data_IF_555263385886
#
_entry.id   IF_555263385886
#
_cell.length_a   1.000
_cell.length_b   1.000
_cell.length_c   1.000
_cell.angle_alpha   90.00
_cell.angle_beta   90.00
_cell.angle_gamma   90.00
#
_symmetry.space_group_name_H-M   'P 1'
#
loop_
_entity.id
_entity.type
_entity.pdbx_description
1 polymer ?
#
# COMPACT_ATOMS: atom_id res chain seq x y z
N UNK A 1 13.25 -27.28 2.79
CA UNK A 1 14.77 -28.10 2.09
C UNK A 1 14.09 -28.78 0.83
N UNK A 2 14.06 -28.49 -0.38
CA UNK A 2 14.04 -28.07 -1.76
C UNK A 2 14.59 -27.94 -2.55
N UNK A 3 15.56 -28.95 -3.06
CA UNK A 3 16.51 -29.04 -4.32
C UNK A 3 15.55 -29.19 -5.64
N UNK A 4 16.29 -28.08 -5.96
CA UNK A 4 15.68 -28.18 -7.74
C UNK A 4 16.93 -28.64 -8.39
N UNK A 5 17.46 -30.04 -8.75
CA UNK A 5 18.14 -30.60 -9.87
C UNK A 5 18.14 -29.95 -11.35
N UNK A 6 18.36 -28.82 -11.82
CA UNK A 6 18.28 -29.00 -13.58
C UNK A 6 19.74 -29.88 -14.01
N UNK A 7 19.40 -30.43 -15.09
CA UNK A 7 20.34 -31.33 -15.57
C UNK A 7 21.37 -30.38 -16.58
N UNK A 8 22.39 -30.53 -16.27
CA UNK A 8 23.66 -30.07 -17.33
C UNK A 8 24.10 -28.37 -16.61
N UNK A 9 24.93 -28.09 -15.97
CA UNK A 9 26.05 -27.33 -15.47
C UNK A 9 26.64 -26.69 -14.08
N UNK A 10 27.67 -27.05 -13.71
CA UNK A 10 28.40 -26.72 -12.62
C UNK A 10 27.88 -26.29 -11.44
N UNK A 11 28.48 -26.85 -9.99
CA UNK A 11 28.56 -26.67 -8.85
C UNK A 11 28.54 -25.21 -8.53
N UNK A 12 27.92 -24.67 -8.64
CA UNK A 12 27.79 -22.81 -7.90
C UNK A 12 27.76 -22.73 -6.21
N UNK A 13 28.81 -22.31 -6.16
CA UNK A 13 29.30 -22.22 -4.43
C UNK A 13 27.93 -21.57 -3.65
N UNK A 14 28.02 -22.57 -2.48
CA UNK A 14 26.48 -21.94 -1.79
C UNK A 14 27.03 -21.49 -0.38
N UNK A 15 27.72 -20.17 -0.71
CA UNK A 15 28.49 -19.39 0.66
C UNK A 15 27.59 -18.23 0.73
N UNK A 16 27.00 -17.88 0.34
CA UNK A 16 26.14 -16.39 0.05
C UNK A 16 25.23 -16.44 1.08
N UNK A 17 24.45 -17.00 1.50
CA UNK A 17 22.37 -16.81 1.58
C UNK A 17 22.94 -17.14 3.47
N UNK A 18 23.60 -16.34 3.81
CA UNK A 18 23.20 -16.34 5.39
C UNK A 18 23.04 -15.20 5.61
N UNK A 19 21.76 -14.48 6.04
CA UNK A 19 21.11 -13.10 6.13
C UNK A 19 19.78 -12.66 6.33
N UNK A 20 18.83 -13.48 5.41
CA UNK A 20 17.43 -12.65 5.25
C UNK A 20 16.11 -13.97 5.75
N UNK A 21 16.32 -14.58 6.34
CA UNK A 21 15.71 -15.73 6.54
C UNK A 21 14.53 -15.66 7.84
N UNK A 22 14.87 -14.20 8.79
CA UNK A 22 13.83 -14.20 9.71
C UNK A 22 12.71 -13.49 9.47
N UNK A 23 12.16 -12.92 8.60
CA UNK A 23 10.41 -11.82 8.18
C UNK A 23 10.03 -12.87 7.60
N UNK A 24 9.99 -13.76 7.10
CA UNK A 24 8.90 -14.11 5.78
C UNK A 24 8.23 -15.18 6.36
N UNK A 25 8.19 -15.51 7.52
CA UNK A 25 7.61 -17.14 8.51
C UNK A 25 6.58 -16.65 8.81
N UNK A 26 6.37 -15.52 9.21
CA UNK A 26 4.95 -15.10 10.41
C UNK A 26 3.79 -14.47 9.73
N UNK A 27 3.73 -14.65 8.25
CA UNK A 27 2.68 -14.13 7.36
C UNK A 27 2.06 -14.81 6.90
N UNK A 28 2.77 -16.34 6.25
CA UNK A 28 2.26 -17.55 5.54
C UNK A 28 1.11 -18.35 6.40
N UNK A 29 0.47 -18.07 7.73
CA UNK A 29 -0.41 -18.66 8.47
C UNK A 29 -2.04 -18.46 8.96
N UNK A 30 -2.11 -17.34 8.39
CA UNK A 30 -3.13 -16.50 8.40
C UNK A 30 -4.42 -16.45 7.75
N UNK A 31 -4.40 -17.33 6.56
CA UNK A 31 -5.51 -17.34 5.07
C UNK A 31 -6.52 -18.41 4.89
N UNK A 32 -7.43 -18.46 5.86
CA UNK A 32 -8.19 -19.85 5.42
C UNK A 32 -8.27 -19.28 3.52
N UNK A 33 -8.04 -20.71 3.62
CA UNK A 33 -8.89 -20.64 1.88
C UNK A 33 -9.34 -19.71 0.76
N UNK A 34 -8.70 -19.09 0.05
CA UNK A 34 -9.40 -18.87 -0.86
C UNK A 34 -8.82 -19.36 -2.74
N UNK A 35 -9.96 -19.10 -3.54
CA UNK A 35 -10.20 -20.56 -3.98
C UNK A 35 -9.07 -20.04 -5.39
N UNK A 36 -8.80 -21.09 -6.11
CA UNK A 36 -7.58 -21.22 -7.03
C UNK A 36 -7.60 -20.05 -8.27
N UNK A 37 -7.62 -19.00 -8.40
CA UNK A 37 -7.04 -18.30 -9.45
C UNK A 37 -5.26 -17.88 -9.29
N UNK A 38 -4.81 -18.56 -10.35
CA UNK A 38 -3.64 -18.20 -10.06
C UNK A 38 -2.99 -16.86 -10.67
N UNK A 39 -2.89 -16.58 -9.06
CA UNK A 39 -1.52 -14.86 -9.33
C UNK A 39 -0.07 -15.23 -9.59
N UNK A 40 0.39 -14.93 -10.96
CA UNK A 40 1.87 -15.44 -10.79
C UNK A 40 2.52 -14.51 -9.89
N UNK A 41 3.22 -14.74 -8.71
CA UNK A 41 4.32 -14.21 -8.01
C UNK A 41 5.67 -14.30 -8.38
N UNK A 42 5.64 -14.37 -10.13
CA UNK A 42 7.31 -14.15 -10.63
C UNK A 42 7.59 -12.65 -10.63
N UNK A 43 6.54 -11.50 -10.86
CA UNK A 43 6.97 -10.29 -11.21
C UNK A 43 7.15 -8.99 -10.32
N UNK A 44 7.60 -9.54 -8.89
CA UNK A 44 7.84 -8.91 -8.29
C UNK A 44 9.50 -8.48 -7.86
N UNK A 45 10.01 -9.17 -8.36
CA UNK A 45 11.62 -9.14 -7.80
C UNK A 45 12.80 -8.74 -8.95
N UNK A 46 12.39 -8.35 -10.78
CA UNK A 46 13.03 -8.00 -11.82
C UNK A 46 14.18 -6.98 -11.64
N UNK A 47 13.55 -5.67 -10.70
CA UNK A 47 13.86 -4.53 -11.10
C UNK A 47 14.71 -4.09 -10.05
N UNK A 48 15.92 -4.79 -9.36
CA UNK A 48 16.43 -4.00 -7.92
C UNK A 48 17.87 -4.09 -8.24
N UNK A 49 18.51 -4.53 -9.40
CA UNK A 49 19.78 -4.41 -9.32
C UNK A 49 20.54 -3.91 -10.68
N UNK A 50 20.54 -2.64 -10.15
CA UNK A 50 21.68 -2.22 -11.06
C UNK A 50 22.22 -1.08 -9.73
N UNK A 51 23.53 -2.10 -9.96
CA UNK A 51 24.64 -1.47 -9.35
C UNK A 51 24.94 -0.35 -10.04
N UNK A 52 25.33 0.80 -9.97
CA UNK A 52 26.06 2.18 -10.27
C UNK A 52 27.15 2.56 -9.60
N UNK A 53 28.16 2.68 -9.53
CA UNK A 53 29.47 2.73 -9.21
C UNK A 53 28.97 4.67 -8.81
N UNK A 54 29.41 5.45 -7.59
CA UNK A 54 29.63 6.26 -7.41
C UNK A 54 29.02 7.43 -7.91
N UNK A 55 27.70 7.85 -7.93
CA UNK A 55 26.44 8.51 -8.56
C UNK A 55 25.67 9.13 -7.49
N UNK A 56 24.95 10.27 -6.96
CA UNK A 56 24.11 10.33 -5.73
C UNK A 56 22.87 9.28 -6.15
N UNK A 57 22.77 8.67 -4.99
CA UNK A 57 21.49 7.86 -5.05
C UNK A 57 20.20 8.51 -5.03
N UNK A 58 20.37 8.30 -6.10
CA UNK A 58 18.57 8.66 -6.85
C UNK A 58 17.78 7.67 -5.79
N UNK A 59 17.07 8.44 -4.78
CA UNK A 59 15.81 7.60 -4.12
C UNK A 59 15.07 7.26 -4.78
N UNK A 60 14.76 5.82 -5.38
CA UNK A 60 13.57 5.72 -6.21
C UNK A 60 12.45 5.37 -5.19
N UNK A 61 12.04 6.59 -5.28
CA UNK A 61 10.60 6.38 -4.62
C UNK A 61 9.53 5.61 -5.50
N UNK A 62 9.22 4.76 -5.03
CA UNK A 62 8.09 3.41 -5.40
C UNK A 62 6.53 4.32 -4.74
N UNK A 63 6.45 4.82 -5.71
CA UNK A 63 5.20 5.62 -5.62
C UNK A 63 3.74 4.70 -5.16
N UNK A 64 3.16 4.36 -4.31
CA UNK A 64 2.03 3.06 -4.04
C UNK A 64 0.49 3.78 -4.01
N UNK A 65 -0.12 3.05 -4.24
CA UNK A 65 -1.61 2.88 -3.72
C UNK A 65 -1.90 1.88 -2.81
N UNK A 66 -2.66 2.33 -1.53
CA UNK A 66 -2.85 0.95 -0.48
C UNK A 66 -4.11 1.19 -0.93
N UNK A 67 -4.86 0.32 -1.52
CA UNK A 67 -6.14 0.39 -1.95
C UNK A 67 -6.97 -0.61 -0.87
N UNK A 68 -7.93 0.07 0.48
CA UNK A 68 -8.64 -0.70 1.05
C UNK A 68 -10.14 -1.17 0.43
N UNK A 69 -10.11 -2.50 0.15
CA UNK A 69 -11.32 -2.63 -0.09
C UNK A 69 -11.92 -3.46 0.45
N UNK A 70 -13.58 -3.59 0.45
CA UNK A 70 -14.30 -4.20 1.09
C UNK A 70 -15.71 -4.10 0.64
N UNK A 71 -16.94 -4.71 1.31
CA UNK A 71 -18.13 -4.58 1.11
C UNK A 71 -18.68 -3.46 1.73
N UNK A 72 -19.83 -3.12 1.62
CA UNK A 72 -20.48 -1.70 2.49
C UNK A 72 -20.22 -1.99 3.90
N UNK A 73 -20.31 -1.05 4.42
CA UNK A 73 -20.05 -1.37 6.08
C UNK A 73 -18.94 -2.02 6.61
N UNK A 74 -18.23 -2.46 5.51
CA UNK A 74 -17.11 -3.50 6.21
C UNK A 74 -15.60 -2.05 7.35
N UNK A 75 -15.88 -1.09 7.31
CA UNK A 75 -15.01 -0.17 7.92
C UNK A 75 -14.27 0.00 6.78
N UNK A 76 -14.07 0.41 5.54
CA UNK A 76 -12.72 1.11 4.91
C UNK A 76 -12.94 2.61 5.35
N UNK A 77 -13.95 3.60 4.96
CA UNK A 77 -13.91 4.86 5.10
C UNK A 77 -13.50 5.23 6.67
N UNK A 78 -13.86 4.57 7.56
CA UNK A 78 -13.56 4.31 9.13
C UNK A 78 -12.13 4.16 9.85
N UNK A 79 -11.40 3.27 8.81
CA UNK A 79 -10.36 2.87 8.46
C UNK A 79 -9.16 3.65 7.84
N UNK A 80 -9.95 4.35 6.68
CA UNK A 80 -8.97 5.99 6.60
C UNK A 80 -8.86 6.78 7.36
N UNK A 81 -10.15 7.46 7.94
CA UNK A 81 -9.87 8.21 8.65
C UNK A 81 -9.60 7.65 10.20
N UNK A 82 -9.19 6.74 10.76
CA UNK A 82 -8.19 6.31 11.53
C UNK A 82 -7.10 6.62 11.63
N UNK A 83 -6.34 6.10 10.45
CA UNK A 83 -4.90 6.29 9.57
C UNK A 83 -5.01 7.89 9.78
N UNK A 84 -5.51 8.59 8.96
CA UNK A 84 -5.42 9.96 9.10
C UNK A 84 -5.48 10.84 10.89
N UNK A 85 -6.06 10.40 11.36
CA UNK A 85 -5.24 10.92 12.72
C UNK A 85 -4.61 10.60 13.23
N UNK A 86 -3.39 9.34 12.26
CA UNK A 86 -2.02 9.34 13.51
C UNK A 86 -1.07 9.65 12.76
N UNK A 87 -1.19 10.35 11.87
CA UNK A 87 -0.43 10.81 10.49
C UNK A 87 0.45 12.04 11.45
N UNK A 88 1.64 12.37 11.49
CA UNK A 88 2.45 13.72 12.10
C UNK A 88 2.60 14.27 10.58
N UNK A 89 2.05 14.92 10.74
CA UNK A 89 1.18 16.34 9.28
C UNK A 89 0.86 17.24 9.59
N UNK A 90 1.46 18.02 8.73
CA UNK A 90 1.17 19.54 8.12
C UNK A 90 -0.31 19.08 6.85
N UNK A 91 -1.23 20.02 7.40
CA UNK A 91 -2.55 19.59 6.19
C UNK A 91 -2.35 20.51 4.91
N UNK A 92 -2.09 20.08 3.91
CA UNK A 92 -2.20 20.94 2.44
C UNK A 92 -3.50 21.05 2.13
N UNK A 93 -3.84 20.25 1.88
CA UNK A 93 -5.82 20.38 1.57
C UNK A 93 -6.22 19.19 1.90
N UNK A 94 -7.70 19.71 2.02
CA UNK A 94 -8.54 18.77 2.55
C UNK A 94 -9.82 19.03 1.46
N UNK A 95 -11.06 18.27 1.44
CA UNK A 95 -12.15 18.29 0.92
C UNK A 95 -13.12 17.30 1.57
N UNK A 96 -14.49 18.18 1.42
CA UNK A 96 -15.61 17.15 1.80
C UNK A 96 -16.96 16.70 1.41
N UNK A 97 -17.04 15.56 0.83
CA UNK A 97 -18.15 14.99 0.29
C UNK A 97 -18.95 14.10 0.81
N UNK A 98 -20.26 14.12 1.48
CA UNK A 98 -21.56 13.02 1.70
C UNK A 98 -20.93 12.50 2.67
N UNK A 99 -20.20 13.45 3.46
CA UNK A 99 -19.48 12.16 4.98
C UNK A 99 -18.11 11.69 4.94
N UNK A 100 -17.93 11.61 3.50
CA UNK A 100 -16.52 11.46 3.47
C UNK A 100 -15.14 12.26 2.88
N UNK A 101 -13.92 12.14 3.18
CA UNK A 101 -13.28 13.30 2.67
C UNK A 101 -11.94 12.65 2.46
N UNK A 102 -11.07 13.54 1.42
CA UNK A 102 -9.86 13.63 1.29
C UNK A 102 -8.97 14.51 2.02
N UNK A 103 -8.16 14.02 2.38
CA UNK A 103 -6.69 14.60 2.61
C UNK A 103 -5.67 14.31 2.01
N UNK A 104 -5.44 15.39 2.09
CA UNK A 104 -3.95 15.24 1.40
C UNK A 104 -2.98 15.78 2.49
N UNK A 105 -1.99 15.29 3.28
CA UNK A 105 -0.69 15.99 4.59
C UNK A 105 0.71 16.13 3.87
N UNK A 106 1.21 16.69 4.08
CA UNK A 106 2.81 16.32 4.41
C UNK A 106 3.33 15.78 5.55
N UNK A 107 3.48 14.24 5.51
CA UNK A 107 3.34 13.34 6.73
C UNK A 107 5.11 13.21 6.54
N UNK A 108 5.67 13.49 8.34
CA UNK A 108 6.96 13.51 8.58
C UNK A 108 7.16 11.83 8.93
N UNK A 109 7.95 10.64 8.35
CA UNK A 109 7.91 9.38 8.47
C UNK A 109 9.24 9.30 9.58
N UNK A 110 8.83 8.80 11.11
CA UNK A 110 10.21 8.44 11.81
C UNK A 110 11.26 7.69 11.06
N UNK A 111 11.46 6.84 10.52
CA UNK A 111 11.98 5.92 9.60
C UNK A 111 13.07 6.73 8.71
N UNK A 112 12.21 7.79 8.31
CA UNK A 112 12.95 8.41 6.68
C UNK A 112 13.85 9.64 6.78
N UNK A 113 14.50 9.56 8.65
CA UNK A 113 15.81 10.41 8.96
C UNK A 113 15.10 11.88 9.23
N UNK A 114 13.38 12.33 9.02
CA UNK A 114 12.52 13.22 9.10
C UNK A 114 12.54 14.14 7.49
N UNK A 115 12.82 13.40 6.37
CA UNK A 115 12.14 13.39 5.05
C UNK A 115 10.80 13.40 5.22
N UNK A 116 10.48 15.00 5.33
CA UNK A 116 8.37 14.74 4.47
C UNK A 116 8.48 14.12 3.23
N UNK A 117 7.08 13.79 2.89
CA UNK A 117 6.23 12.84 2.08
C UNK A 117 5.05 13.45 1.43
N UNK A 118 4.25 13.71 0.35
CA UNK A 118 3.04 13.53 0.13
C UNK A 118 2.38 12.15 0.61
N UNK A 119 1.29 12.49 1.74
CA UNK A 119 0.61 11.44 1.33
C UNK A 119 -0.92 11.76 1.12
N UNK A 120 -1.41 11.19 0.57
CA UNK A 120 -2.82 11.30 0.48
C UNK A 120 -4.32 10.12 0.68
N UNK A 121 -5.17 10.25 2.09
CA UNK A 121 -5.82 9.58 2.42
C UNK A 121 -7.77 10.12 2.00
N UNK A 122 -7.63 9.30 1.02
CA UNK A 122 -9.48 8.99 0.27
C UNK A 122 -10.45 8.40 0.73
N UNK A 123 -11.30 8.61 1.57
CA UNK A 123 -12.44 7.72 2.22
C UNK A 123 -13.59 7.13 1.56
N UNK A 124 -13.81 7.93 0.26
CA UNK A 124 -14.84 7.57 -0.77
C UNK A 124 -14.60 6.34 -1.48
N UNK A 125 -15.13 5.18 -0.98
CA UNK A 125 -15.11 4.08 -1.59
C UNK A 125 -16.46 3.56 -2.15
N UNK A 126 -17.33 4.22 -2.03
CA UNK A 126 -18.90 3.37 -2.72
C UNK A 126 -18.89 4.15 -4.10
N UNK A 127 -20.35 3.36 -4.87
CA UNK A 127 -20.45 3.95 -6.07
C UNK A 127 -21.37 5.53 -6.38
N UNK A 128 -21.09 6.23 -7.29
CA UNK A 128 -20.48 5.53 -8.67
C UNK A 128 -18.97 6.18 -8.66
N UNK A 129 -18.44 6.44 -7.75
CA UNK A 129 -17.25 6.45 -7.66
C UNK A 129 -16.73 7.86 -8.35
N UNK A 130 -17.54 8.70 -8.66
CA UNK A 130 -16.43 9.81 -9.33
C UNK A 130 -15.96 10.58 -8.41
N UNK A 131 -16.81 11.32 -7.02
CA UNK A 131 -15.95 11.38 -6.53
C UNK A 131 -14.54 11.45 -5.99
N UNK A 132 -14.41 9.83 -5.53
CA UNK A 132 -13.39 8.70 -5.45
C UNK A 132 -12.07 9.22 -6.50
N UNK A 133 -12.92 9.34 -8.30
CA UNK A 133 -12.10 9.31 -8.71
C UNK A 133 -10.97 10.97 -9.09
N UNK A 134 -11.86 11.86 -9.11
CA UNK A 134 -11.51 13.29 -8.90
C UNK A 134 -10.13 13.69 -8.04
N UNK A 135 -10.44 12.85 -6.46
CA UNK A 135 -10.00 13.14 -5.45
C UNK A 135 -8.53 11.89 -5.76
N UNK A 136 -8.66 10.77 -6.34
CA UNK A 136 -7.59 10.46 -6.64
C UNK A 136 -6.41 11.12 -8.04
N UNK A 137 -6.80 12.07 -8.21
CA UNK A 137 -6.69 13.06 -9.52
C UNK A 137 -6.11 13.92 -8.62
N UNK A 138 -6.41 14.54 -7.85
CA UNK A 138 -5.89 15.35 -6.96
C UNK A 138 -4.57 14.88 -6.02
N UNK A 139 -4.80 13.72 -5.84
CA UNK A 139 -3.29 13.50 -5.23
C UNK A 139 -2.42 12.70 -6.33
N UNK A 140 -2.64 12.66 -7.12
CA UNK A 140 -1.20 12.73 -8.17
C UNK A 140 -1.36 13.85 -9.25
N UNK A 141 -1.93 15.08 -8.40
CA UNK A 141 -1.42 16.80 -8.80
C UNK A 141 -0.88 17.05 -7.75
N UNK A 142 -0.96 17.19 -6.68
CA UNK A 142 0.18 17.09 -5.56
C UNK A 142 0.95 16.05 -5.47
N UNK A 143 1.62 15.26 -6.01
CA UNK A 143 2.55 14.32 -5.96
C UNK A 143 2.61 12.93 -5.05
N UNK A 144 1.64 12.85 -4.65
CA UNK A 144 1.17 12.22 -3.01
C UNK A 144 2.53 10.51 -3.86
N UNK A 145 3.18 10.49 -2.85
CA UNK A 145 4.29 9.22 -2.68
C UNK A 145 3.33 8.45 -2.45
N UNK A 146 2.48 8.29 -1.77
CA UNK A 146 1.68 7.16 -1.19
C UNK A 146 0.02 7.81 -0.86
N UNK A 147 -0.52 7.06 -1.78
CA UNK A 147 -2.00 6.94 -2.17
C UNK A 147 -2.57 5.95 -0.70
N UNK A 148 -3.89 6.24 0.05
CA UNK A 148 -4.38 5.34 0.84
C UNK A 148 -5.86 5.70 0.21
N UNK A 149 -6.41 4.87 -0.45
CA UNK A 149 -7.92 4.88 -0.77
C UNK A 149 -8.99 3.64 -0.55
N UNK A 150 -10.08 4.22 -0.36
CA UNK A 150 -11.45 2.62 0.13
C UNK A 150 -11.65 2.28 -1.48
N UNK A 151 -11.84 1.43 -1.76
CA UNK A 151 -12.55 0.72 -2.31
C UNK A 151 -13.87 -0.55 -2.23
N UNK A 152 -14.07 -0.69 -3.39
CA UNK A 152 -15.13 -1.91 -3.04
C UNK A 152 -14.34 -2.94 -3.73
N UNK A 153 -14.93 -4.22 -3.61
CA UNK A 153 -14.53 -5.67 -4.09
C UNK A 153 -14.07 -5.60 -5.68
N UNK A 154 -14.90 -4.89 -6.22
CA UNK A 154 -14.59 -4.84 -7.73
C UNK A 154 -15.76 -4.01 -8.13
N UNK A 155 -15.49 -3.26 -9.69
CA UNK A 155 -16.51 -2.27 -10.21
C UNK A 155 -15.59 -0.72 -9.91
N UNK A 156 -16.45 0.30 -10.51
CA UNK A 156 -15.52 1.68 -10.97
C UNK A 156 -14.75 2.06 -9.82
N UNK A 157 -14.62 1.76 -8.29
CA UNK A 157 -13.91 2.50 -7.15
C UNK A 157 -12.31 1.98 -7.35
N UNK A 158 -12.91 0.25 -7.72
CA UNK A 158 -11.75 -0.27 -8.23
C UNK A 158 -10.52 -0.05 -9.63
N UNK A 159 -11.40 0.08 -10.86
CA UNK A 159 -10.55 0.46 -11.94
C UNK A 159 -10.42 2.08 -12.01
N UNK A 160 -10.90 3.04 -11.39
CA UNK A 160 -10.42 3.96 -11.07
C UNK A 160 -8.88 4.10 -10.50
N UNK A 161 -8.87 3.43 -9.21
CA UNK A 161 -7.25 3.05 -8.31
C UNK A 161 -6.98 2.26 -9.87
N UNK A 162 -7.35 1.36 -10.04
CA UNK A 162 -6.03 0.74 -11.37
C UNK A 162 -5.77 1.73 -12.60
N UNK A 163 -6.92 2.25 -12.93
CA UNK A 163 -6.36 3.20 -14.20
C UNK A 163 -4.95 4.28 -13.50
N UNK A 164 -5.67 4.51 -12.32
CA UNK A 164 -5.06 5.67 -12.11
C UNK A 164 -3.17 5.52 -11.70
N UNK A 165 -3.62 4.38 -10.77
CA UNK A 165 -1.84 3.22 -10.68
C UNK A 165 -1.27 3.16 -12.18
N UNK A 166 -1.96 2.48 -12.77
CA UNK A 166 -0.81 2.30 -14.51
C UNK A 166 -0.30 3.97 -14.90
N UNK A 167 -1.70 4.93 -15.13
CA UNK A 167 -1.48 6.17 -15.62
C UNK A 167 -0.41 6.94 -15.58
N UNK A 168 0.06 6.83 -13.79
CA UNK A 168 0.90 7.85 -13.09
C UNK A 168 1.81 6.89 -12.59
N UNK A 169 2.25 5.49 -12.63
CA UNK A 169 3.16 4.57 -12.38
C UNK A 169 2.98 4.28 -10.95
N UNK A 170 2.08 3.78 -10.24
CA UNK A 170 1.74 3.75 -8.85
C UNK A 170 1.92 2.17 -8.79
N UNK A 171 2.72 1.64 -7.86
CA UNK A 171 2.12 -0.04 -7.34
C UNK A 171 0.81 -0.05 -6.75
N UNK A 172 -0.20 -0.66 -7.14
CA UNK A 172 -1.12 -1.08 -6.15
C UNK A 172 -1.28 -2.20 -5.48
N UNK A 173 -1.59 -1.84 -3.69
CA UNK A 173 -1.68 -2.67 -2.71
C UNK A 173 -2.79 -3.12 -2.26
N UNK A 174 -3.21 -4.05 -2.51
CA UNK A 174 -4.50 -4.09 -1.93
C UNK A 174 -4.65 -4.85 -0.22
N UNK A 175 -5.57 -4.15 0.65
CA UNK A 175 -5.40 -4.31 1.64
C UNK A 175 -7.11 -4.97 2.29
N UNK A 176 -7.53 -5.51 3.21
CA UNK A 176 -9.47 -5.60 3.85
C UNK A 176 -8.81 -5.35 5.46
N UNK A 177 -9.82 -4.18 6.00
CA UNK A 177 -10.05 -4.05 7.63
C UNK A 177 -10.36 -5.54 8.14
N UNK A 178 -10.07 -5.04 9.01
CA UNK A 178 -10.28 -6.20 10.26
C UNK A 178 -11.65 -6.56 10.61
N UNK A 179 -12.33 -7.71 10.62
CA UNK A 179 -13.82 -7.54 10.56
C UNK A 179 -14.00 -8.44 11.84
N UNK A 180 -14.50 -7.81 12.65
CA UNK A 180 -15.85 -8.21 13.54
C UNK A 180 -16.71 -7.33 14.20
N UNK A 181 -17.72 -7.29 14.03
CA UNK A 181 -18.73 -6.62 14.64
C UNK A 181 -18.66 -6.20 16.13
N UNK A 182 -18.60 -6.93 17.24
CA UNK A 182 -18.54 -6.98 18.61
C UNK A 182 -17.49 -6.11 19.01
N UNK A 183 -16.16 -5.63 18.10
CA UNK A 183 -14.94 -4.83 18.29
C UNK A 183 -14.12 -3.76 17.40
N UNK A 184 -15.14 -3.66 16.82
CA UNK A 184 -15.02 -2.96 15.62
C UNK A 184 -13.88 -1.38 15.26
N UNK A 185 -13.77 -0.96 16.85
CA UNK A 185 -12.93 0.47 16.88
C UNK A 185 -11.94 0.10 17.47
N UNK A 186 -11.63 -1.06 18.07
CA UNK A 186 -10.87 -1.42 18.91
C UNK A 186 -9.41 -1.83 17.03
N UNK A 187 -10.36 -3.02 16.63
CA UNK A 187 -10.24 -3.40 15.66
C UNK A 187 -9.30 -2.32 14.26
N UNK A 188 -10.43 -1.41 13.89
CA UNK A 188 -9.81 -0.29 13.23
C UNK A 188 -8.56 0.34 13.68
N UNK A 189 -8.56 0.81 14.73
CA UNK A 189 -6.99 1.15 15.15
C UNK A 189 -6.21 0.30 14.99
N UNK A 190 -5.65 -0.72 15.37
CA UNK A 190 -5.47 -1.96 14.62
C UNK A 190 -4.60 -2.10 13.50
N UNK A 191 -5.64 -1.82 12.83
CA UNK A 191 -5.45 -1.95 11.48
C UNK A 191 -4.85 -0.44 10.88
N UNK A 192 -5.57 0.80 11.48
CA UNK A 192 -4.98 2.07 11.61
C UNK A 192 -3.36 2.68 11.76
N UNK A 193 -3.04 1.38 12.88
CA UNK A 193 -1.41 1.72 13.37
C UNK A 193 -0.72 1.00 12.23
N UNK A 194 -1.40 -0.19 11.74
CA UNK A 194 -0.22 -1.12 10.79
C UNK A 194 -0.42 -0.58 9.30
N UNK A 195 -1.59 0.10 9.11
CA UNK A 195 -1.34 1.03 7.65
C UNK A 195 -0.33 2.05 8.09
N UNK A 196 -0.25 3.03 9.22
CA UNK A 196 0.87 3.81 8.79
C UNK A 196 2.31 3.36 8.92
N UNK A 197 2.55 2.16 9.44
CA UNK A 197 3.96 1.49 9.46
C UNK A 197 3.57 1.13 8.25
N UNK A 198 3.02 0.63 7.60
CA UNK A 198 3.40 0.43 6.24
C UNK A 198 3.93 2.06 5.22
N UNK A 199 2.89 3.02 5.88
CA UNK A 199 2.97 4.38 4.98
C UNK A 199 4.68 4.52 5.42
N UNK A 200 5.03 4.53 6.75
CA UNK A 200 6.48 5.15 6.93
C UNK A 200 7.29 4.12 5.80
N UNK A 201 7.35 2.77 6.17
CA UNK A 201 8.32 2.07 5.28
C UNK A 201 8.72 2.12 4.21
N UNK A 202 7.01 2.84 3.14
CA UNK A 202 7.05 3.19 2.12
C UNK A 202 7.74 4.24 1.57
N UNK A 203 7.73 5.11 2.33
CA UNK A 203 8.36 6.77 2.33
C UNK A 203 9.60 6.07 2.18
N UNK A 204 10.05 5.48 3.31
CA UNK A 204 11.44 5.47 3.72
C UNK A 204 12.47 5.24 2.81
N UNK A 205 11.65 4.09 1.63
CA UNK A 205 12.76 3.33 0.35
C UNK A 205 13.22 4.44 -0.74
#
# INVERSE_FOLDING_TARGET
MLAYIHPGKGVADISVWRGVDCLLRTWCLAIPRFNKQKVPCAFLFLNAYRWGTGGKKNKFIMKTIIAIYGSTGSGKSTSVLALESLLDREKVYEEHHNGDRLLIARHKSPLNGGEDAFVGCCSEGDPPGYQQNEWLEKCVEYKCEVIVAACRNSGHTVDNIERIARENGYTTVYTAPYGNEDEYEFLNRIFADNMLNLVDELIKR
#
